data_IF_902220431214
#
_entry.id   IF_902220431214
#
_cell.length_a   1.000
_cell.length_b   1.000
_cell.length_c   1.000
_cell.angle_alpha   90.00
_cell.angle_beta   90.00
_cell.angle_gamma   90.00
#
_symmetry.space_group_name_H-M   'P 1'
#
loop_
_entity.id
_entity.type
_entity.pdbx_description
1 polymer ?
#
# COMPACT_ATOMS: atom_id res chain seq x y z
N UNK A 1 -60.05 -33.46 -9.23
CA UNK A 1 -61.41 -33.12 -9.00
C UNK A 1 -61.60 -33.03 -7.48
N UNK A 2 -62.58 -32.83 -6.99
CA UNK A 2 -63.08 -33.18 -5.62
C UNK A 2 -62.09 -32.73 -4.45
N UNK A 3 -62.88 -31.79 -3.20
CA UNK A 3 -61.85 -31.21 -2.63
C UNK A 3 -62.18 -31.80 -0.78
N UNK A 4 -61.35 -31.69 0.26
CA UNK A 4 -62.24 -31.55 1.49
C UNK A 4 -60.74 -31.40 2.63
N UNK A 5 -59.99 -30.63 3.25
CA UNK A 5 -61.06 -29.61 4.47
C UNK A 5 -59.93 -29.09 5.13
N UNK A 6 -59.77 -28.02 5.77
CA UNK A 6 -59.00 -27.14 6.99
C UNK A 6 -60.56 -27.16 7.84
N UNK A 7 -59.84 -27.05 9.45
CA UNK A 7 -59.10 -25.94 10.01
C UNK A 7 -58.04 -26.42 10.97
N UNK A 8 -57.51 -25.15 11.45
CA UNK A 8 -57.52 -23.80 11.66
C UNK A 8 -56.49 -23.10 12.74
N UNK A 9 -57.32 -22.01 12.73
CA UNK A 9 -56.41 -20.71 13.15
C UNK A 9 -55.40 -20.61 14.39
N UNK A 10 -54.67 -19.82 15.05
CA UNK A 10 -54.56 -18.38 15.60
C UNK A 10 -53.26 -17.60 15.14
N UNK A 11 -53.87 -16.19 15.43
CA UNK A 11 -52.74 -15.06 15.07
C UNK A 11 -52.25 -14.25 16.09
N UNK A 12 -51.13 -13.75 15.83
CA UNK A 12 -50.03 -12.60 17.07
C UNK A 12 -49.02 -12.41 16.11
N UNK A 13 -48.42 -11.05 15.64
CA UNK A 13 -49.46 -9.87 16.23
C UNK A 13 -48.51 -8.56 14.86
N UNK A 14 -49.37 -7.78 14.74
CA UNK A 14 -49.30 -6.48 14.25
C UNK A 14 -48.17 -5.56 14.59
N UNK A 15 -47.08 -5.23 14.32
CA UNK A 15 -46.08 -4.67 14.61
C UNK A 15 -46.42 -2.66 13.95
N UNK A 16 -46.32 -2.06 14.95
CA UNK A 16 -46.99 -0.87 14.77
C UNK A 16 -45.67 0.22 13.79
N UNK A 17 -45.88 1.09 12.69
CA UNK A 17 -45.34 1.69 11.70
C UNK A 17 -46.09 3.04 12.99
N UNK A 18 -44.72 3.38 13.25
CA UNK A 18 -44.63 4.88 13.47
C UNK A 18 -44.67 5.96 12.52
N UNK A 19 -45.27 6.74 12.27
CA UNK A 19 -44.64 8.10 11.53
C UNK A 19 -44.04 8.89 12.18
N UNK A 20 -43.27 8.87 11.64
CA UNK A 20 -42.16 10.46 11.93
C UNK A 20 -42.70 11.61 11.71
N UNK A 21 -43.18 13.08 12.15
CA UNK A 21 -43.67 13.99 11.79
C UNK A 21 -42.76 14.64 10.80
N UNK A 22 -43.02 15.37 9.31
CA UNK A 22 -42.95 16.43 8.25
C UNK A 22 -42.10 17.60 9.19
N UNK A 23 -41.27 17.56 9.36
CA UNK A 23 -40.27 19.32 9.66
C UNK A 23 -39.98 19.78 8.18
N UNK A 24 -40.38 20.53 7.33
CA UNK A 24 -39.82 21.27 6.52
C UNK A 24 -39.23 22.56 7.26
N UNK A 25 -37.65 22.05 6.85
CA UNK A 25 -36.82 23.44 7.25
C UNK A 25 -36.44 24.30 5.77
N UNK A 26 -37.27 25.27 6.27
CA UNK A 26 -36.50 26.41 4.78
C UNK A 26 -34.91 26.79 5.04
N UNK A 27 -34.07 26.31 4.46
CA UNK A 27 -32.53 26.83 4.48
C UNK A 27 -32.19 27.61 2.95
N UNK A 28 -32.54 28.78 3.09
CA UNK A 28 -31.55 29.79 1.97
C UNK A 28 -30.79 30.14 2.99
N UNK A 29 -29.47 30.33 3.01
CA UNK A 29 -28.45 31.08 3.05
C UNK A 29 -26.92 30.10 2.34
N UNK A 30 -26.40 31.19 1.78
CA UNK A 30 -24.59 31.15 1.21
C UNK A 30 -23.41 30.50 2.29
N UNK A 31 -23.27 29.40 1.54
CA UNK A 31 -22.35 28.83 2.40
C UNK A 31 -21.12 29.06 1.57
N UNK A 32 -20.36 30.05 2.49
CA UNK A 32 -18.88 30.18 2.32
C UNK A 32 -17.65 29.19 2.40
N UNK A 33 -17.08 29.20 1.47
CA UNK A 33 -16.50 27.95 1.28
C UNK A 33 -14.80 28.19 2.20
N UNK A 34 -14.86 27.59 3.31
CA UNK A 34 -13.58 27.82 4.20
C UNK A 34 -13.19 26.63 4.42
N UNK A 35 -11.85 26.81 3.31
CA UNK A 35 -10.84 25.52 3.22
C UNK A 35 -9.51 26.00 3.70
N UNK A 36 -9.52 25.52 5.28
CA UNK A 36 -8.03 25.40 6.00
C UNK A 36 -7.24 24.50 5.37
N UNK A 37 -5.95 24.68 4.81
CA UNK A 37 -4.93 23.68 4.37
C UNK A 37 -4.37 23.18 6.03
N UNK A 38 -4.36 21.86 5.96
CA UNK A 38 -3.41 21.00 6.61
C UNK A 38 -2.27 21.67 7.02
N UNK A 39 -1.91 22.23 8.30
CA UNK A 39 -0.74 22.36 8.85
C UNK A 39 -0.87 21.57 10.05
N UNK A 40 0.08 20.38 9.73
CA UNK A 40 0.67 19.70 10.61
C UNK A 40 1.83 21.26 11.51
N UNK A 41 0.94 20.69 12.41
CA UNK A 41 1.81 21.71 14.04
C UNK A 41 1.75 20.42 14.92
N UNK A 42 2.70 19.88 15.62
CA UNK A 42 2.83 19.27 16.90
C UNK A 42 2.37 20.38 18.01
N UNK A 43 1.66 19.58 18.71
CA UNK A 43 0.90 20.63 19.65
C UNK A 43 1.71 20.17 21.14
N UNK A 44 2.33 21.19 21.59
CA UNK A 44 3.43 21.44 22.68
C UNK A 44 2.69 21.32 24.00
N UNK A 45 1.35 21.54 24.25
CA UNK A 45 0.42 21.55 25.19
C UNK A 45 -0.62 20.65 26.02
N UNK A 46 0.40 19.01 25.84
CA UNK A 46 -0.60 18.61 27.27
C UNK A 46 0.52 17.71 27.77
N UNK A 47 0.00 17.91 29.58
CA UNK A 47 0.87 16.52 30.14
C UNK A 47 0.62 15.37 29.64
N UNK A 48 1.40 14.36 28.91
CA UNK A 48 1.25 12.87 29.47
C UNK A 48 1.59 12.24 30.71
N UNK A 49 0.94 11.51 30.75
CA UNK A 49 1.36 10.56 31.86
C UNK A 49 2.14 9.91 31.87
N UNK A 50 3.19 10.01 32.20
CA UNK A 50 4.97 8.97 32.41
C UNK A 50 4.93 7.69 31.67
N UNK A 51 5.29 8.33 30.71
CA UNK A 51 6.33 7.36 29.83
C UNK A 51 7.23 6.68 30.38
N UNK A 52 7.51 5.28 30.43
CA UNK A 52 8.58 4.72 30.54
C UNK A 52 9.15 4.80 29.39
N UNK A 53 10.74 5.73 30.09
CA UNK A 53 11.58 6.27 29.33
C UNK A 53 12.62 4.72 28.16
N UNK A 54 12.26 5.24 26.70
CA UNK A 54 13.28 4.69 26.37
C UNK A 54 14.63 4.52 26.13
N UNK A 55 15.66 4.21 25.92
CA UNK A 55 17.44 4.14 26.16
C UNK A 55 17.37 5.62 25.07
N UNK A 56 18.42 6.19 26.28
CA UNK A 56 19.18 7.23 25.16
C UNK A 56 19.87 7.28 23.95
N UNK A 57 19.60 6.43 23.19
CA UNK A 57 20.37 6.11 22.00
C UNK A 57 19.41 6.92 20.60
N UNK A 58 18.51 7.32 20.83
CA UNK A 58 17.46 8.13 19.71
C UNK A 58 17.27 9.17 19.87
N UNK A 59 18.53 9.83 20.07
CA UNK A 59 18.68 11.15 19.44
C UNK A 59 20.16 11.72 18.50
N UNK A 60 19.07 12.61 17.83
CA UNK A 60 20.45 12.13 16.54
C UNK A 60 20.08 13.89 15.78
N UNK A 61 21.24 14.33 16.42
CA UNK A 61 21.41 16.46 16.32
C UNK A 61 21.67 16.05 14.44
N UNK A 62 20.80 17.05 14.09
CA UNK A 62 20.78 17.72 12.48
C UNK A 62 21.47 19.26 12.59
N UNK A 63 22.96 19.19 12.79
CA UNK A 63 23.34 20.44 11.99
C UNK A 63 23.51 20.87 10.48
N UNK A 64 23.31 21.87 10.48
CA UNK A 64 22.71 22.50 9.51
C UNK A 64 24.04 23.61 8.75
N UNK A 65 24.04 23.18 7.46
CA UNK A 65 24.61 24.39 6.75
C UNK A 65 25.00 23.71 5.13
N UNK A 66 25.02 24.77 4.38
CA UNK A 66 24.24 25.13 3.00
C UNK A 66 25.20 25.02 1.68
N UNK A 67 24.42 24.77 1.19
CA UNK A 67 24.84 24.38 -0.79
C UNK A 67 25.08 23.18 -1.28
N UNK A 68 24.51 23.17 -2.18
CA UNK A 68 25.29 23.13 -4.04
C UNK A 68 24.57 22.62 -4.60
N UNK A 69 24.22 23.29 -5.73
CA UNK A 69 23.07 23.01 -6.70
C UNK A 69 24.29 22.75 -7.82
N UNK A 70 23.28 21.22 -8.41
CA UNK A 70 23.54 20.47 -9.66
C UNK A 70 23.30 18.93 -9.96
N UNK A 71 22.11 18.12 -10.19
CA UNK A 71 22.35 17.31 -11.08
C UNK A 71 21.11 16.88 -11.68
N UNK A 72 21.09 17.16 -13.21
CA UNK A 72 20.21 17.17 -14.15
C UNK A 72 19.37 15.73 -14.99
N UNK A 73 18.32 15.56 -14.96
CA UNK A 73 18.04 14.47 -15.54
C UNK A 73 18.52 13.97 -16.58
N UNK A 74 18.53 12.80 -16.91
CA UNK A 74 18.73 12.28 -18.29
C UNK A 74 17.95 11.39 -18.78
N UNK A 75 16.88 11.39 -20.03
CA UNK A 75 17.77 11.28 -21.42
C UNK A 75 16.84 12.11 -22.36
N UNK A 76 17.74 12.97 -23.24
CA UNK A 76 17.02 12.41 -24.68
C UNK A 76 18.12 13.48 -25.15
N UNK A 77 18.63 13.18 -26.53
CA UNK A 77 19.54 14.09 -27.97
C UNK A 77 20.40 14.40 -27.71
N UNK A 78 21.15 14.36 -29.04
CA UNK A 78 22.50 14.74 -29.30
C UNK A 78 23.96 14.85 -29.63
N UNK A 79 24.04 14.16 -30.48
CA UNK A 79 25.93 14.70 -30.86
C UNK A 79 26.11 15.63 -31.07
N UNK A 80 27.70 16.20 -30.73
CA UNK A 80 28.23 17.40 -31.04
C UNK A 80 29.58 17.90 -30.35
N UNK A 81 30.76 17.44 -30.58
CA UNK A 81 32.35 18.03 -30.16
C UNK A 81 33.07 17.88 -28.80
N UNK A 82 33.90 17.46 -29.40
CA UNK A 82 35.32 17.10 -28.38
C UNK A 82 36.20 18.23 -28.29
N UNK A 83 36.60 18.10 -26.91
CA UNK A 83 37.81 18.52 -26.22
C UNK A 83 38.75 18.17 -24.83
N UNK A 84 39.38 17.59 -24.66
CA UNK A 84 39.90 16.46 -23.80
C UNK A 84 40.38 17.59 -22.58
N UNK A 85 39.72 16.92 -21.52
CA UNK A 85 40.15 17.20 -19.96
C UNK A 85 40.49 16.44 -18.94
N UNK A 86 41.63 16.40 -19.00
CA UNK A 86 42.52 15.64 -17.51
C UNK A 86 41.66 14.47 -17.26
N UNK A 87 41.88 13.50 -16.23
CA UNK A 87 41.47 12.75 -15.39
C UNK A 87 41.93 12.62 -13.92
N UNK A 88 40.93 14.12 -13.41
CA UNK A 88 40.56 14.01 -11.91
C UNK A 88 39.70 12.85 -11.42
N UNK A 89 40.01 13.38 -10.16
CA UNK A 89 39.63 11.41 -9.17
C UNK A 89 38.61 10.86 -8.43
N UNK A 90 38.32 9.72 -8.79
CA UNK A 90 37.47 9.32 -8.56
C UNK A 90 36.70 9.85 -6.85
N UNK A 91 35.41 9.68 -7.41
CA UNK A 91 34.78 10.34 -6.20
C UNK A 91 33.28 10.22 -6.00
N UNK A 92 32.90 10.22 -4.80
CA UNK A 92 32.09 8.85 -4.71
C UNK A 92 30.37 9.16 -4.81
N UNK A 93 29.95 7.71 -4.39
CA UNK A 93 28.19 8.07 -4.76
C UNK A 93 27.81 8.35 -3.37
N UNK A 94 26.91 9.18 -3.51
CA UNK A 94 25.97 9.40 -1.98
C UNK A 94 25.59 8.15 -1.00
N UNK A 95 25.64 6.82 -1.59
CA UNK A 95 25.41 6.00 -0.57
C UNK A 95 26.14 5.11 0.03
N UNK A 96 27.64 5.93 0.72
CA UNK A 96 28.99 4.93 0.82
C UNK A 96 28.65 4.11 1.72
N UNK A 97 27.68 3.31 2.17
CA UNK A 97 27.67 2.19 2.77
C UNK A 97 28.00 1.24 1.80
N UNK A 98 29.33 0.83 1.17
CA UNK A 98 29.39 -0.55 0.65
C UNK A 98 28.16 -1.75 1.56
N UNK A 99 27.69 -2.53 0.93
CA UNK A 99 27.16 -3.79 0.86
C UNK A 99 28.42 -4.25 2.19
N UNK A 100 28.46 -4.46 2.87
CA UNK A 100 29.31 -4.86 3.75
C UNK A 100 28.68 -6.59 3.85
N UNK A 101 28.82 -7.05 3.28
CA UNK A 101 28.67 -8.70 2.45
C UNK A 101 29.66 -9.51 3.88
N UNK A 102 29.27 -9.03 4.85
CA UNK A 102 29.90 -9.51 5.85
C UNK A 102 29.80 -11.51 5.78
N UNK A 103 30.89 -12.08 6.27
CA UNK A 103 31.37 -13.01 5.57
C UNK A 103 31.26 -14.53 5.84
N UNK A 104 29.15 -13.87 6.65
CA UNK A 104 29.16 -14.82 7.92
C UNK A 104 27.74 -15.01 7.50
N UNK A 105 26.96 -14.06 6.56
CA UNK A 105 25.48 -15.03 6.50
C UNK A 105 25.49 -15.86 5.91
N UNK A 106 24.94 -16.99 6.45
CA UNK A 106 24.75 -18.06 5.50
C UNK A 106 23.91 -18.38 4.52
N UNK A 107 24.60 -18.02 3.57
CA UNK A 107 23.21 -18.52 2.03
C UNK A 107 22.68 -19.43 2.47
N UNK A 108 21.00 -19.50 1.73
CA UNK A 108 20.33 -20.50 2.02
C UNK A 108 20.12 -20.75 0.15
N UNK A 109 20.16 -20.12 -0.39
CA UNK A 109 19.75 -20.43 -1.61
C UNK A 109 20.11 -19.32 -2.90
N UNK A 110 19.79 -19.29 -3.97
CA UNK A 110 19.83 -18.46 -5.54
C UNK A 110 18.78 -19.08 -6.68
N UNK A 111 17.67 -18.37 -6.74
CA UNK A 111 16.68 -18.57 -7.85
C UNK A 111 17.13 -17.77 -8.73
N UNK A 112 17.69 -18.68 -10.31
CA UNK A 112 18.03 -17.97 -11.44
C UNK A 112 15.90 -17.89 -12.04
N UNK A 113 16.01 -16.38 -12.69
CA UNK A 113 14.75 -16.12 -13.06
C UNK A 113 14.69 -16.94 -14.66
N UNK A 114 15.53 -16.99 -14.93
CA UNK A 114 15.51 -17.96 -16.57
C UNK A 114 15.05 -18.96 -15.81
N UNK A 115 15.27 -19.86 -14.98
CA UNK A 115 14.84 -21.44 -14.62
C UNK A 115 12.94 -20.99 -14.38
N UNK A 116 12.92 -20.03 -13.83
CA UNK A 116 11.82 -19.63 -13.39
C UNK A 116 10.93 -19.50 -14.64
N UNK A 117 10.90 -18.60 -15.85
CA UNK A 117 10.54 -18.50 -17.02
C UNK A 117 10.54 -19.95 -17.54
N UNK A 118 11.43 -20.71 -17.83
CA UNK A 118 11.34 -21.86 -18.39
C UNK A 118 10.89 -22.72 -18.19
N UNK A 119 9.84 -23.10 -16.31
CA UNK A 119 9.37 -23.69 -15.72
C UNK A 119 8.25 -23.58 -16.13
N UNK A 120 7.92 -22.25 -16.53
CA UNK A 120 6.21 -22.12 -16.91
C UNK A 120 6.00 -22.20 -18.49
N UNK A 121 6.59 -22.68 -18.98
CA UNK A 121 6.95 -23.03 -20.52
C UNK A 121 6.42 -24.56 -20.94
N UNK A 122 4.88 -24.38 -20.84
CA UNK A 122 3.65 -25.37 -20.49
C UNK A 122 2.38 -25.67 -19.76
N UNK A 123 2.98 -24.68 -18.38
CA UNK A 123 1.69 -24.78 -17.38
C UNK A 123 0.85 -23.85 -17.65
N UNK A 124 1.26 -22.33 -18.42
CA UNK A 124 0.83 -20.81 -18.06
C UNK A 124 -0.77 -20.61 -18.63
N UNK A 125 -1.36 -21.99 -19.25
CA UNK A 125 -2.95 -22.24 -19.86
C UNK A 125 -3.84 -22.74 -18.03
N UNK A 126 -3.09 -22.75 -17.24
CA UNK A 126 -4.09 -23.75 -16.41
C UNK A 126 -3.87 -22.76 -15.03
N UNK A 127 -2.94 -22.15 -14.85
CA UNK A 127 -2.97 -20.98 -13.81
C UNK A 127 -4.45 -19.72 -13.67
N UNK A 128 -4.71 -20.08 -12.96
CA UNK A 128 -6.21 -19.26 -12.69
C UNK A 128 -5.73 -18.08 -11.47
N UNK A 129 -5.80 -17.22 -11.69
CA UNK A 129 -5.67 -15.99 -10.27
C UNK A 129 -6.78 -15.26 -10.60
N UNK A 130 -7.10 -15.05 -9.32
CA UNK A 130 -8.15 -14.22 -8.66
C UNK A 130 -7.71 -13.26 -7.07
N UNK A 131 -8.68 -12.24 -7.39
CA UNK A 131 -8.47 -11.76 -5.91
C UNK A 131 -9.60 -10.91 -5.02
N UNK A 132 -9.86 -11.19 -4.20
CA UNK A 132 -11.08 -10.90 -2.95
C UNK A 132 -10.88 -10.15 -2.16
N UNK A 133 -10.99 -8.82 -1.69
CA UNK A 133 -10.86 -8.01 -0.27
C UNK A 133 -11.42 -8.79 0.62
N UNK A 134 -11.12 -8.86 1.89
CA UNK A 134 -10.91 -9.57 2.86
C UNK A 134 -11.07 -8.69 4.12
N UNK A 135 -10.57 -7.62 4.23
CA UNK A 135 -10.39 -6.47 5.01
C UNK A 135 -10.31 -4.97 4.70
N UNK A 136 -10.04 -4.22 5.78
CA UNK A 136 -9.71 -2.65 5.51
C UNK A 136 -9.50 -1.98 6.92
N UNK A 137 -8.53 -1.14 7.24
CA UNK A 137 -8.64 -0.30 8.08
C UNK A 137 -7.94 0.96 7.65
N UNK A 138 -8.39 2.09 8.80
CA UNK A 138 -7.42 3.29 8.64
C UNK A 138 -6.63 3.62 9.66
N UNK A 139 -5.86 3.90 9.92
CA UNK A 139 -4.77 4.90 10.59
C UNK A 139 -4.96 5.83 11.01
N UNK A 140 -4.95 6.27 12.56
CA UNK A 140 -5.63 7.60 13.23
C UNK A 140 -4.01 7.99 13.62
N UNK A 141 -4.07 9.51 13.06
CA UNK A 141 -2.88 10.52 13.45
C UNK A 141 -2.12 10.15 14.62
N UNK A 142 -2.86 9.87 15.62
CA UNK A 142 -2.11 9.75 17.05
C UNK A 142 -1.04 8.64 17.22
N UNK A 143 -1.04 7.63 16.21
CA UNK A 143 -0.39 6.49 15.99
C UNK A 143 1.03 6.86 16.33
N UNK A 144 2.09 6.17 17.15
CA UNK A 144 3.47 6.03 17.80
C UNK A 144 3.63 5.11 17.65
N UNK A 145 5.09 4.78 17.71
CA UNK A 145 6.30 3.64 17.65
C UNK A 145 5.22 2.54 18.57
N UNK A 146 5.21 3.25 19.83
CA UNK A 146 4.66 2.21 20.96
C UNK A 146 2.86 2.15 21.10
N UNK A 147 2.19 2.81 20.61
CA UNK A 147 0.87 2.71 20.53
C UNK A 147 0.38 3.25 19.18
N UNK A 148 -0.26 2.04 18.74
CA UNK A 148 -0.69 2.52 16.91
C UNK A 148 -2.02 2.59 17.22
N UNK A 149 -2.88 3.37 16.58
CA UNK A 149 -4.63 3.30 16.67
C UNK A 149 -4.74 3.00 15.12
N UNK A 150 -6.10 2.15 15.36
CA UNK A 150 -6.52 1.72 13.65
C UNK A 150 -7.82 2.14 13.78
N UNK A 151 -8.66 2.11 13.07
CA UNK A 151 -10.23 1.94 12.94
C UNK A 151 -10.41 1.10 11.84
N UNK A 152 -11.25 0.08 12.58
CA UNK A 152 -11.55 -1.61 11.76
C UNK A 152 -12.81 -1.82 11.87
N UNK A 153 -13.32 -2.13 10.53
CA UNK A 153 -12.97 -1.47 9.53
C UNK A 153 -12.74 -0.26 8.97
N UNK A 154 -11.73 -0.38 8.15
CA UNK A 154 -11.20 1.57 7.82
C UNK A 154 -12.23 2.40 7.13
N UNK A 155 -12.41 3.88 7.71
CA UNK A 155 -12.56 4.92 6.56
C UNK A 155 -12.22 5.24 5.46
N UNK A 156 -12.25 4.93 4.33
CA UNK A 156 -11.28 5.16 3.33
C UNK A 156 -12.14 6.70 2.85
N UNK A 157 -10.97 7.62 2.18
CA UNK A 157 -11.24 8.69 1.43
C UNK A 157 -12.21 8.84 0.21
N UNK A 158 -13.14 9.40 -0.26
CA UNK A 158 -13.59 9.64 -1.11
C UNK A 158 -13.61 9.78 -2.23
N UNK A 159 -13.42 9.12 -3.65
CA UNK A 159 -12.90 10.34 -4.88
C UNK A 159 -13.79 11.16 -5.18
N UNK A 160 -13.05 12.25 -5.79
CA UNK A 160 -14.22 13.79 -5.65
C UNK A 160 -13.00 14.28 -6.89
N UNK A 161 -12.86 13.89 -7.99
CA UNK A 161 -12.07 15.07 -8.76
C UNK A 161 -12.59 16.45 -8.64
N UNK A 162 -12.06 17.57 -8.57
CA UNK A 162 -12.31 18.55 -9.11
C UNK A 162 -13.33 18.69 -10.64
N UNK A 163 -14.07 19.75 -10.90
CA UNK A 163 -14.88 19.35 -12.09
C UNK A 163 -13.82 20.64 -12.83
N UNK A 164 -13.31 21.37 -12.46
CA UNK A 164 -12.51 22.22 -13.26
C UNK A 164 -10.80 22.27 -12.52
N UNK A 165 -10.36 21.22 -13.57
CA UNK A 165 -8.51 20.64 -13.01
C UNK A 165 -7.75 21.63 -13.49
N UNK A 166 -8.01 23.05 -14.38
CA UNK A 166 -7.24 23.46 -14.53
C UNK A 166 -7.20 25.16 -13.62
N UNK A 167 -7.95 24.95 -13.28
CA UNK A 167 -7.89 26.05 -11.77
C UNK A 167 -7.33 25.64 -10.22
N UNK A 168 -6.47 24.07 -10.42
CA UNK A 168 -5.85 23.69 -9.32
C UNK A 168 -4.28 23.81 -9.20
N UNK A 169 -4.10 24.81 -8.32
CA UNK A 169 -2.70 24.40 -8.38
C UNK A 169 -2.23 23.79 -7.25
N UNK A 170 -1.44 22.39 -7.72
CA UNK A 170 -0.78 21.81 -7.27
C UNK A 170 0.31 22.60 -6.14
N UNK A 171 0.56 22.45 -4.94
CA UNK A 171 1.81 22.08 -3.93
C UNK A 171 2.87 21.21 -3.98
N UNK A 172 4.27 21.50 -4.17
CA UNK A 172 4.90 20.36 -3.43
C UNK A 172 4.80 20.21 -2.05
N UNK A 173 4.33 19.09 -1.70
CA UNK A 173 4.79 18.53 -0.20
C UNK A 173 6.27 18.15 -0.06
N UNK A 174 6.87 17.89 0.67
CA UNK A 174 7.57 16.58 1.23
C UNK A 174 6.53 15.59 1.44
N UNK A 175 7.21 14.20 1.04
CA UNK A 175 6.15 13.22 1.32
C UNK A 175 6.12 12.94 2.96
N UNK A 176 5.13 11.99 3.76
CA UNK A 176 4.61 12.14 4.90
C UNK A 176 5.91 11.43 5.82
N UNK A 177 5.77 12.07 6.77
CA UNK A 177 6.56 11.47 7.66
C UNK A 177 6.49 9.90 7.91
N UNK A 178 7.49 9.54 8.12
CA UNK A 178 8.14 7.96 8.33
C UNK A 178 6.63 7.30 9.08
N UNK A 179 5.88 6.61 8.44
CA UNK A 179 4.58 6.11 8.93
C UNK A 179 4.61 5.50 10.18
N UNK A 180 4.61 5.59 11.46
CA UNK A 180 4.69 4.84 12.72
C UNK A 180 3.75 3.33 12.72
N UNK A 181 2.93 2.88 12.42
CA UNK A 181 2.15 2.58 11.95
C UNK A 181 2.87 1.47 11.02
N UNK A 182 3.81 1.69 10.41
CA UNK A 182 4.81 0.97 9.76
C UNK A 182 5.87 0.57 10.73
N UNK A 183 5.92 0.79 11.88
CA UNK A 183 6.72 -0.02 12.96
C UNK A 183 6.01 -1.25 13.64
N UNK A 184 4.53 -1.26 13.77
CA UNK A 184 3.71 -1.86 14.39
C UNK A 184 3.70 -3.44 12.97
N UNK A 185 3.19 -2.58 11.77
CA UNK A 185 2.54 -3.44 11.09
C UNK A 185 3.75 -4.60 10.51
N UNK A 186 5.06 -4.12 10.61
CA UNK A 186 6.10 -4.55 10.24
C UNK A 186 7.04 -5.60 11.28
N UNK A 187 6.93 -4.81 12.35
CA UNK A 187 6.96 -6.06 13.54
C UNK A 187 6.08 -7.24 13.51
N UNK A 188 4.85 -7.22 13.26
CA UNK A 188 3.89 -7.66 13.58
C UNK A 188 3.03 -8.23 12.25
N UNK A 189 3.25 -8.39 11.07
CA UNK A 189 2.53 -8.60 9.87
C UNK A 189 1.37 -9.90 9.93
N UNK A 190 1.73 -10.82 10.28
CA UNK A 190 0.18 -11.57 10.14
C UNK A 190 -0.35 -11.29 11.46
N UNK A 191 -0.28 -10.70 12.64
CA UNK A 191 -1.36 -10.35 13.94
C UNK A 191 -1.91 -9.06 13.04
N UNK A 192 -1.49 -8.21 12.48
CA UNK A 192 -2.14 -6.92 11.79
C UNK A 192 -3.21 -7.42 11.22
N UNK A 193 -2.75 -8.29 10.69
CA UNK A 193 -3.81 -9.21 8.87
C UNK A 193 -5.02 -9.53 9.79
N UNK A 194 -4.72 -10.78 10.85
CA UNK A 194 -5.36 -11.34 11.87
C UNK A 194 -6.57 -10.80 12.12
N UNK A 195 -6.09 -9.34 13.04
CA UNK A 195 -7.25 -8.49 13.80
C UNK A 195 -8.22 -7.82 12.86
N UNK A 196 -7.35 -7.55 11.95
CA UNK A 196 -8.24 -6.83 10.53
C UNK A 196 -9.60 -7.70 9.87
N UNK A 197 -9.11 -8.77 9.33
CA UNK A 197 -9.49 -9.71 8.51
C UNK A 197 -10.81 -10.39 9.48
N UNK A 198 -10.13 -10.84 11.10
CA UNK A 198 -11.31 -11.25 11.90
C UNK A 198 -12.49 -10.76 12.43
N UNK A 199 -12.15 -8.84 12.13
CA UNK A 199 -13.65 -8.42 12.48
C UNK A 199 -14.33 -8.00 11.00
N UNK A 200 -13.61 -7.60 9.96
CA UNK A 200 -13.99 -7.57 8.28
C UNK A 200 -14.88 -8.96 7.81
N UNK A 201 -14.34 -10.11 8.28
CA UNK A 201 -14.27 -11.28 6.99
C UNK A 201 -14.20 -12.74 8.50
N UNK A 202 -14.96 -12.40 9.23
CA UNK A 202 -15.03 -13.40 10.10
C UNK A 202 -15.03 -14.97 9.85
N UNK A 203 -14.06 -15.76 10.19
CA UNK A 203 -14.32 -17.47 9.83
C UNK A 203 -13.12 -17.88 8.41
N UNK A 204 -12.37 -16.55 7.98
CA UNK A 204 -11.02 -17.28 7.23
C UNK A 204 -10.75 -17.68 7.71
N UNK A 205 -9.81 -19.08 6.73
CA UNK A 205 -9.34 -20.18 7.78
C UNK A 205 -7.58 -20.01 7.35
N UNK A 206 -6.92 -19.39 8.23
CA UNK A 206 -5.42 -18.89 8.17
C UNK A 206 -4.62 -19.68 8.13
N UNK A 207 -4.95 -21.53 8.06
CA UNK A 207 -4.42 -22.67 7.73
C UNK A 207 -3.98 -23.16 6.52
N UNK A 208 -4.94 -22.25 5.76
CA UNK A 208 -4.99 -22.45 4.11
C UNK A 208 -4.13 -20.94 3.55
N UNK A 209 -3.95 -20.40 4.37
CA UNK A 209 -3.16 -19.09 3.97
C UNK A 209 -1.34 -19.24 3.46
N UNK A 210 -0.83 -19.56 2.43
CA UNK A 210 0.58 -19.65 2.30
C UNK A 210 1.42 -18.21 2.83
N UNK A 211 1.37 -17.26 2.47
CA UNK A 211 2.14 -16.13 2.64
C UNK A 211 1.32 -15.28 2.62
N UNK A 212 1.84 -13.95 3.82
CA UNK A 212 0.91 -12.90 4.13
C UNK A 212 1.90 -11.32 4.02
N UNK A 213 1.89 -10.81 2.71
CA UNK A 213 2.66 -9.93 2.57
C UNK A 213 1.83 -8.97 2.08
N UNK A 214 2.72 -7.28 1.50
CA UNK A 214 2.24 -6.09 1.05
C UNK A 214 2.44 -6.30 -0.45
N UNK A 215 1.33 -5.34 -1.01
CA UNK A 215 1.66 -5.25 -2.55
C UNK A 215 2.80 -5.18 -3.32
N UNK A 216 3.52 -3.98 -2.56
CA UNK A 216 5.14 -3.16 -2.72
C UNK A 216 5.79 -4.18 -3.23
N UNK A 217 6.20 -5.55 -1.80
CA UNK A 217 6.61 -6.62 -2.00
C UNK A 217 6.48 -7.19 -3.60
N UNK A 218 4.79 -7.99 -3.75
CA UNK A 218 5.06 -8.30 -4.86
C UNK A 218 5.24 -7.54 -5.97
N UNK A 219 4.87 -6.33 -6.28
CA UNK A 219 5.26 -5.52 -7.45
C UNK A 219 7.21 -5.41 -7.53
N UNK A 220 8.19 -5.41 -6.44
CA UNK A 220 9.45 -5.65 -6.44
C UNK A 220 9.69 -6.90 -7.34
N UNK A 221 9.35 -8.26 -6.73
CA UNK A 221 9.04 -9.67 -7.33
C UNK A 221 8.93 -9.56 -9.22
N UNK A 222 7.61 -8.76 -9.27
CA UNK A 222 7.46 -8.85 -10.73
C UNK A 222 7.94 -8.25 -11.48
N UNK A 223 8.74 -6.97 -10.88
CA UNK A 223 10.23 -6.29 -11.82
C UNK A 223 11.21 -7.29 -11.39
N UNK A 224 11.35 -8.01 -10.87
CA UNK A 224 12.69 -8.87 -10.78
C UNK A 224 12.34 -9.68 -12.07
N UNK A 225 11.35 -10.44 -12.33
CA UNK A 225 10.71 -10.98 -13.31
C UNK A 225 10.48 -10.87 -14.68
N UNK A 226 10.35 -8.98 -15.19
CA UNK A 226 10.54 -8.39 -16.47
C UNK A 226 11.35 -7.80 -16.22
N UNK A 227 12.25 -7.83 -15.59
CA UNK A 227 13.93 -7.08 -15.61
C UNK A 227 14.49 -7.74 -17.26
N UNK A 228 14.85 -6.65 -17.62
CA UNK A 228 15.49 -6.74 -19.42
C UNK A 228 17.35 -6.62 -18.70
N UNK A 229 17.76 -8.02 -18.94
CA UNK A 229 19.03 -7.97 -18.13
C UNK A 229 19.99 -8.05 -19.29
N UNK A 230 19.90 -6.79 -19.76
CA UNK A 230 21.04 -5.54 -20.60
C UNK A 230 22.31 -5.45 -19.46
N UNK A 231 22.99 -5.20 -20.01
CA UNK A 231 24.12 -4.87 -19.10
C UNK A 231 24.02 -3.33 -18.93
N UNK A 232 23.44 -2.46 -19.36
CA UNK A 232 23.17 -0.51 -19.69
C UNK A 232 21.86 -0.51 -19.17
N UNK A 233 21.34 -1.33 -18.55
CA UNK A 233 19.97 -0.83 -18.04
C UNK A 233 19.94 -1.22 -16.53
N UNK A 234 19.85 -0.46 -15.01
CA UNK A 234 19.68 -1.03 -14.11
C UNK A 234 18.51 -0.67 -13.65
N UNK A 235 17.72 -1.91 -13.09
CA UNK A 235 16.52 -1.80 -12.36
C UNK A 235 17.19 -1.44 -10.91
N UNK A 236 16.27 -0.89 -10.20
CA UNK A 236 15.95 -0.49 -8.72
C UNK A 236 16.81 -2.00 -7.81
N UNK A 237 17.86 -2.16 -7.36
CA UNK A 237 17.81 -3.17 -5.97
C UNK A 237 17.18 -3.13 -5.32
N UNK A 238 16.33 -4.35 -4.61
CA UNK A 238 15.55 -4.60 -3.32
C UNK A 238 16.50 -5.53 -2.39
N UNK A 239 15.77 -5.94 -1.14
CA UNK A 239 15.92 -6.61 -0.10
C UNK A 239 14.84 -6.32 1.17
N UNK A 240 14.32 -7.52 1.50
CA UNK A 240 13.40 -7.67 1.86
C UNK A 240 13.49 -9.09 2.92
N UNK A 241 13.29 -8.76 4.84
CA UNK A 241 13.03 -9.93 4.98
C UNK A 241 12.05 -11.33 4.91
N UNK A 242 11.78 -12.50 5.01
CA UNK A 242 11.31 -13.18 4.88
C UNK A 242 10.97 -14.32 5.68
N UNK A 243 10.22 -14.19 6.87
CA UNK A 243 9.78 -15.54 7.76
C UNK A 243 8.99 -16.49 7.31
N UNK A 244 9.62 -17.30 7.16
CA UNK A 244 9.48 -19.01 6.08
C UNK A 244 8.15 -19.69 7.11
N UNK A 245 7.55 -19.81 6.64
CA UNK A 245 5.70 -20.67 7.92
C UNK A 245 6.01 -21.35 8.71
N UNK A 246 5.25 -21.58 9.46
CA UNK A 246 6.00 -23.10 10.29
C UNK A 246 4.49 -22.94 11.47
N UNK A 247 4.52 -24.96 11.63
CA UNK A 247 3.13 -25.46 12.21
C UNK A 247 1.62 -24.53 11.87
N UNK A 248 1.38 -24.39 10.44
CA UNK A 248 0.33 -23.83 9.91
C UNK A 248 0.22 -22.69 10.01
N UNK A 249 1.00 -22.20 10.64
CA UNK A 249 1.33 -20.21 10.15
C UNK A 249 1.59 -19.95 8.98
N UNK A 250 1.34 -19.13 8.30
CA UNK A 250 1.60 -18.46 6.87
C UNK A 250 3.26 -18.12 6.88
N UNK A 251 3.89 -17.85 5.60
CA UNK A 251 4.83 -17.27 5.79
C UNK A 251 4.65 -15.76 5.81
N UNK A 252 5.61 -14.63 6.28
CA UNK A 252 5.19 -13.68 6.49
C UNK A 252 6.72 -13.08 5.86
N UNK A 253 6.54 -11.14 5.36
CA UNK A 253 7.10 -10.51 4.75
C UNK A 253 7.29 -9.46 5.94
N UNK A 254 8.43 -9.37 6.05
CA UNK A 254 8.34 -7.80 6.75
C UNK A 254 8.97 -6.95 6.16
N UNK A 255 7.85 -5.78 5.76
CA UNK A 255 8.49 -5.07 4.43
C UNK A 255 9.77 -3.98 5.05
N UNK A 256 10.97 -4.05 3.97
CA UNK A 256 11.80 -3.46 4.40
C UNK A 256 11.96 -1.98 4.40
N UNK A 257 12.54 -1.40 5.41
CA UNK A 257 12.52 0.30 5.96
C UNK A 257 13.94 0.69 3.94
N UNK A 258 13.38 1.37 3.51
CA UNK A 258 13.49 1.84 2.28
C UNK A 258 13.59 3.09 3.19
N UNK A 259 14.56 4.27 3.22
CA UNK A 259 14.60 5.93 3.29
C UNK A 259 13.94 6.28 2.02
N UNK A 260 13.09 6.24 2.09
CA UNK A 260 12.34 7.02 0.36
C UNK A 260 13.07 8.37 1.16
N UNK A 261 14.20 8.71 0.17
CA UNK A 261 14.27 10.04 -0.22
C UNK A 261 13.34 10.79 -0.36
N UNK A 262 12.69 11.74 0.77
CA UNK A 262 11.99 12.68 0.91
C UNK A 262 12.28 13.92 -0.14
N UNK A 263 11.76 13.80 -1.37
CA UNK A 263 11.37 14.63 -2.37
C UNK A 263 10.20 15.67 -2.28
N UNK A 264 10.49 16.50 -2.90
CA UNK A 264 8.73 17.70 -2.62
C UNK A 264 8.09 16.99 -3.75
N UNK A 265 7.09 16.42 -4.12
CA UNK A 265 6.12 16.50 -5.22
C UNK A 265 5.19 16.77 -4.86
N UNK A 266 4.22 16.62 -5.95
CA UNK A 266 2.87 17.46 -6.58
C UNK A 266 2.09 16.11 -6.13
N UNK A 267 1.91 14.59 -5.54
CA UNK A 267 1.10 13.64 -5.26
C UNK A 267 -0.07 13.99 -4.03
N UNK A 268 0.81 14.04 -3.17
CA UNK A 268 0.06 14.20 -1.98
C UNK A 268 -0.54 15.35 -2.21
N UNK A 269 -1.00 16.60 -2.97
CA UNK A 269 -1.67 17.31 -3.24
C UNK A 269 -2.53 17.54 -4.36
N UNK A 270 -2.38 16.29 -4.82
CA UNK A 270 -3.24 15.74 -6.00
C UNK A 270 -4.30 15.03 -5.37
N UNK A 271 -3.94 14.12 -4.44
CA UNK A 271 -4.20 13.37 -3.65
C UNK A 271 -5.44 14.24 -2.88
N UNK A 272 -4.90 14.78 -2.04
CA UNK A 272 -5.95 15.83 -1.21
C UNK A 272 -6.82 16.67 -2.21
N UNK A 273 -6.65 17.15 -3.39
CA UNK A 273 -7.75 17.82 -4.10
C UNK A 273 -8.74 17.20 -5.24
N UNK A 274 -8.21 15.58 -4.93
CA UNK A 274 -9.16 14.79 -5.64
C UNK A 274 -9.68 13.49 -4.99
N UNK A 275 -9.94 14.26 -3.49
CA UNK A 275 -10.23 13.32 -2.62
C UNK A 275 -10.53 14.20 -1.72
N UNK A 276 -12.12 13.47 -1.06
CA UNK A 276 -13.20 14.47 0.10
C UNK A 276 -12.24 13.08 1.46
N UNK A 277 -13.00 13.98 2.59
CA UNK A 277 -12.81 12.79 3.85
C UNK A 277 -13.81 12.93 4.22
N UNK A 278 -14.57 11.70 4.46
CA UNK A 278 -15.90 11.79 5.40
C UNK A 278 -15.68 12.31 6.61
N UNK A 279 -17.02 12.90 6.91
CA UNK A 279 -17.21 13.44 8.18
C UNK A 279 -17.31 13.02 9.34
N UNK A 280 -16.08 13.14 10.19
CA UNK A 280 -15.71 12.98 11.40
C UNK A 280 -14.34 12.07 11.63
N UNK A 281 -13.91 11.59 10.01
CA UNK A 281 -12.77 11.05 9.64
C UNK A 281 -11.38 11.80 9.68
N UNK A 282 -11.29 12.80 9.66
CA UNK A 282 -10.38 14.13 9.49
C UNK A 282 -9.08 13.80 10.59
N UNK A 283 -9.20 12.90 11.20
CA UNK A 283 -7.92 12.64 12.41
C UNK A 283 -7.67 11.07 11.33
N UNK A 284 -8.26 10.40 10.46
CA UNK A 284 -7.62 9.40 9.99
C UNK A 284 -6.70 9.82 8.63
N UNK A 285 -5.85 9.25 8.45
CA UNK A 285 -4.66 8.93 7.55
C UNK A 285 -4.82 7.68 6.60
N UNK A 286 -4.49 7.87 5.30
CA UNK A 286 -3.90 6.46 5.37
C UNK A 286 -5.14 5.90 5.27
N UNK A 287 -5.14 4.92 4.25
CA UNK A 287 -7.09 3.35 4.18
C UNK A 287 -5.72 2.19 3.30
N UNK A 288 -5.69 1.17 4.43
CA UNK A 288 -5.30 0.46 3.64
C UNK A 288 -6.38 -1.04 3.33
N UNK A 289 -6.08 -1.82 2.26
CA UNK A 289 -6.93 -3.17 2.48
C UNK A 289 -6.20 -4.55 2.22
N UNK A 290 -6.78 -5.04 3.05
CA UNK A 290 -6.48 -6.99 2.76
C UNK A 290 -7.27 -7.63 1.60
N UNK A 291 -6.52 -8.07 0.66
CA UNK A 291 -6.83 -8.73 -0.20
C UNK A 291 -6.29 -10.52 -0.01
N UNK A 292 -7.54 -11.14 -0.48
CA UNK A 292 -6.78 -12.85 -0.28
C UNK A 292 -6.36 -12.77 -2.23
N UNK A 293 -5.41 -13.13 -2.49
CA UNK A 293 -4.82 -13.47 -4.08
C UNK A 293 -4.56 -14.82 -3.89
N UNK A 294 -5.75 -15.22 -5.06
CA UNK A 294 -5.14 -16.68 -5.39
C UNK A 294 -4.22 -16.78 -6.28
N UNK A 295 -3.32 -17.40 -6.34
CA UNK A 295 -1.97 -17.47 -7.67
C UNK A 295 -1.82 -18.70 -7.93
N UNK A 296 -2.04 -19.54 -8.87
CA UNK A 296 -1.29 -21.19 -8.96
C UNK A 296 -2.17 -21.95 -7.94
N UNK A 297 -1.31 -22.50 -7.00
CA UNK A 297 -2.03 -23.33 -6.08
C UNK A 297 -1.99 -22.17 -4.52
N UNK A 298 -1.06 -21.67 -4.71
CA UNK A 298 -1.14 -20.62 -3.28
C UNK A 298 -1.70 -20.01 -2.84
N UNK A 299 -2.23 -19.29 -2.04
CA UNK A 299 -3.44 -18.27 -0.74
C UNK A 299 -2.45 -17.62 -0.27
N UNK A 300 -2.43 -15.93 -0.69
CA UNK A 300 -1.83 -15.04 -0.62
C UNK A 300 -2.74 -13.88 0.22
N UNK A 301 -2.50 -13.66 1.11
CA UNK A 301 -3.13 -12.12 1.72
C UNK A 301 -2.05 -11.73 1.66
N UNK A 302 -2.47 -10.19 0.66
CA UNK A 302 -1.78 -9.09 0.23
C UNK A 302 -2.49 -8.03 1.11
N UNK A 303 -1.57 -6.76 1.49
CA UNK A 303 -2.05 -5.51 2.04
C UNK A 303 -1.84 -4.39 1.14
N UNK A 304 -2.58 -3.78 0.96
CA UNK A 304 -2.25 -2.64 -0.33
C UNK A 304 -2.59 -0.83 0.66
N UNK A 305 -2.06 -0.53 0.04
CA UNK A 305 -2.61 0.93 0.22
C UNK A 305 -3.89 1.42 -0.42
N UNK A 306 -4.89 2.00 -0.36
CA UNK A 306 -6.02 2.27 -0.92
C UNK A 306 -6.24 3.89 -1.30
N UNK A 307 -5.53 4.87 -2.55
CA UNK A 307 -6.04 5.91 -2.36
C UNK A 307 -7.26 6.68 -2.19
N UNK A 308 -8.45 5.47 -2.51
CA UNK A 308 -9.64 6.24 -1.84
C UNK A 308 -11.15 5.77 -2.90
N UNK A 309 -12.11 5.56 -2.66
CA UNK A 309 -13.21 4.65 -2.67
C UNK A 309 -13.89 5.73 -3.92
N UNK A 310 -14.14 4.57 -5.05
CA UNK A 310 -15.69 5.23 -6.05
C UNK A 310 -16.97 5.03 -5.93
N UNK A 311 -17.53 5.68 -4.85
CA UNK A 311 -18.51 5.88 -4.66
C UNK A 311 -19.77 6.83 -5.39
N UNK A 312 -20.47 6.74 -5.72
CA UNK A 312 -21.74 7.16 -6.11
C UNK A 312 -22.38 7.62 -4.91
N UNK A 313 -22.65 9.28 -4.48
CA UNK A 313 -23.03 9.15 -3.75
C UNK A 313 -24.67 9.17 -2.74
N UNK A 314 -24.40 8.09 -2.00
CA UNK A 314 -25.12 7.44 -1.45
C UNK A 314 -24.92 7.90 -0.05
N UNK A 315 -25.76 8.19 0.71
CA UNK A 315 -26.04 8.72 2.12
C UNK A 315 -24.68 8.80 3.18
N UNK A 316 -23.73 9.48 3.32
CA UNK A 316 -22.50 9.55 3.75
C UNK A 316 -23.41 9.11 5.09
N UNK A 317 -22.91 7.74 5.64
CA UNK A 317 -22.49 7.35 6.94
C UNK A 317 -22.12 8.84 7.64
N UNK A 318 -21.74 9.25 8.75
CA UNK A 318 -20.81 9.83 9.12
C UNK A 318 -20.19 8.81 10.28
N UNK A 319 -18.39 9.15 10.10
CA UNK A 319 -17.64 7.91 10.87
C UNK A 319 -17.40 8.70 11.75
N UNK A 320 -17.45 8.80 13.05
CA UNK A 320 -16.80 9.21 14.00
C UNK A 320 -16.36 8.79 15.04
N UNK A 321 -14.99 8.65 15.12
CA UNK A 321 -13.75 8.21 15.51
C UNK A 321 -14.32 9.00 17.15
N UNK A 322 -14.91 7.90 18.25
CA UNK A 322 -14.67 8.52 19.66
C UNK A 322 -13.28 8.40 20.25
N UNK A 323 -12.99 9.02 21.14
CA UNK A 323 -11.99 9.12 21.72
C UNK A 323 -11.76 8.32 23.20
N UNK A 324 -13.32 7.78 23.34
CA UNK A 324 -13.17 6.61 24.67
C UNK A 324 -13.45 5.62 24.07
N UNK A 325 -13.53 5.10 22.83
CA UNK A 325 -14.14 4.54 22.33
C UNK A 325 -12.76 3.17 21.70
N UNK A 326 -11.64 3.08 22.30
CA UNK A 326 -10.43 2.48 22.11
C UNK A 326 -10.44 1.25 22.75
N UNK A 327 -10.48 -0.07 22.05
CA UNK A 327 -9.83 -0.99 22.49
C UNK A 327 -8.50 -1.70 22.31
N UNK A 328 -7.32 -1.73 23.56
CA UNK A 328 -6.26 -2.00 23.36
C UNK A 328 -6.10 -3.55 23.53
N UNK A 329 -4.99 -4.01 22.81
CA UNK A 329 -4.36 -5.28 22.54
C UNK A 329 -2.75 -4.95 22.96
N UNK A 330 -2.27 -5.57 23.84
CA UNK A 330 -1.24 -5.38 23.90
C UNK A 330 -0.45 -7.07 22.78
N UNK A 331 0.39 -6.40 22.47
CA UNK A 331 1.19 -7.46 21.47
C UNK A 331 2.77 -7.28 21.69
N UNK A 332 2.95 -6.94 22.95
CA UNK A 332 4.39 -7.12 23.67
C UNK A 332 5.43 -5.60 23.53
N UNK A 333 6.18 -5.80 22.46
CA UNK A 333 6.81 -4.21 22.34
C UNK A 333 5.52 -3.30 21.77
N UNK A 334 4.39 -3.46 21.64
CA UNK A 334 3.37 -1.93 20.52
C UNK A 334 2.20 -2.52 21.22
N UNK A 335 1.31 -1.26 22.25
CA UNK A 335 -0.07 -1.58 22.32
C UNK A 335 -1.15 -1.00 20.53
N UNK A 336 -1.48 -2.35 20.48
CA UNK A 336 -2.82 -2.15 18.79
C UNK A 336 -3.92 -1.24 19.72
N UNK A 337 -4.28 -0.27 19.34
CA UNK A 337 -5.61 0.27 19.72
C UNK A 337 -6.12 0.23 18.37
N UNK A 338 -7.57 -0.41 18.70
CA UNK A 338 -8.40 -0.87 17.44
C UNK A 338 -10.26 -0.14 18.18
N UNK A 339 -10.59 0.82 17.25
CA UNK A 339 -12.22 1.48 17.20
C UNK A 339 -13.10 0.71 15.67
N UNK A 340 -14.44 0.28 16.16
CA UNK A 340 -15.24 -0.10 15.15
C UNK A 340 -15.78 0.90 14.42
N UNK A 341 -15.66 1.66 13.78
CA UNK A 341 -16.74 2.39 13.02
C UNK A 341 -16.72 2.52 11.14
N UNK A 342 -15.70 2.48 10.73
CA UNK A 342 -15.73 1.57 9.00
C UNK A 342 -17.10 0.97 8.86
N UNK A 343 -17.17 0.24 7.23
CA UNK A 343 -18.21 -0.76 6.98
C UNK A 343 -17.05 -1.44 5.82
N UNK A 344 -16.96 -2.72 6.43
CA UNK A 344 -16.52 -3.42 5.07
C UNK A 344 -17.52 -3.89 3.92
N UNK A 345 -17.25 -3.46 2.75
CA UNK A 345 -17.62 -4.35 1.52
C UNK A 345 -16.64 -4.66 0.93
N UNK A 346 -16.57 -5.71 0.76
CA UNK A 346 -15.19 -6.33 -0.54
C UNK A 346 -15.26 -6.13 -2.10
N UNK A 347 -17.19 -5.63 -2.24
CA UNK A 347 -17.28 -5.34 -3.70
C UNK A 347 -17.26 -3.71 -3.52
N UNK A 348 -16.76 -2.74 -2.66
CA UNK A 348 -16.00 -0.84 -2.91
C UNK A 348 -15.55 -1.19 -3.64
N UNK A 349 -15.66 -0.27 -5.13
CA UNK A 349 -14.75 -0.41 -6.22
C UNK A 349 -14.04 1.17 -5.56
N UNK A 350 -12.51 0.61 -5.83
CA UNK A 350 -11.29 1.53 -5.73
C UNK A 350 -10.69 2.75 -6.27
N UNK A 351 -10.06 3.25 -5.97
CA UNK A 351 -9.64 4.31 -7.28
C UNK A 351 -7.50 4.61 -6.90
N UNK A 352 -7.03 4.40 -7.72
CA UNK A 352 -5.70 4.05 -7.39
C UNK A 352 -5.25 5.50 -8.23
N UNK A 353 -4.41 6.42 -7.69
CA UNK A 353 -3.99 7.76 -7.61
C UNK A 353 -2.84 8.33 -8.13
N UNK A 354 -2.48 8.48 -9.46
CA UNK A 354 -1.17 9.01 -10.09
C UNK A 354 -1.06 10.66 -10.51
N UNK A 355 -0.13 11.28 -9.72
CA UNK A 355 0.15 12.46 -10.53
C UNK A 355 1.41 12.32 -11.14
N UNK A 356 1.77 12.64 -12.28
CA UNK A 356 2.68 13.01 -13.59
C UNK A 356 2.34 14.35 -14.46
N UNK A 357 3.85 15.15 -14.38
CA UNK A 357 4.11 16.06 -15.38
C UNK A 357 4.03 15.78 -16.68
N UNK A 358 3.27 16.47 -17.82
CA UNK A 358 2.65 16.62 -18.70
C UNK A 358 4.06 16.46 -20.02
N UNK A 359 5.37 16.50 -19.58
CA UNK A 359 6.24 16.24 -20.32
C UNK A 359 6.73 14.75 -20.25
N UNK A 360 5.66 14.25 -19.29
CA UNK A 360 6.17 12.83 -19.06
C UNK A 360 5.30 11.80 -19.92
N UNK A 361 5.08 11.57 -21.31
CA UNK A 361 3.96 11.09 -21.69
C UNK A 361 3.19 9.61 -21.21
N UNK A 362 4.43 8.82 -21.02
CA UNK A 362 4.26 7.29 -20.37
C UNK A 362 3.77 7.91 -19.12
N UNK A 363 2.31 6.95 -19.05
CA UNK A 363 1.86 6.98 -17.22
C UNK A 363 2.29 5.75 -16.27
N UNK A 364 2.99 4.85 -16.74
CA UNK A 364 3.73 3.76 -16.43
C UNK A 364 2.91 2.61 -16.38
N UNK A 365 2.22 2.40 -17.63
CA UNK A 365 0.77 1.42 -17.47
C UNK A 365 1.05 0.28 -16.89
N UNK A 366 2.44 -0.07 -17.15
CA UNK A 366 3.11 -1.56 -16.86
C UNK A 366 2.69 -1.65 -15.18
N UNK A 367 3.45 -0.43 -14.66
CA UNK A 367 3.63 -0.27 -13.61
C UNK A 367 2.42 -0.36 -12.43
N UNK A 368 1.94 0.66 -13.52
CA UNK A 368 0.21 1.02 -12.56
C UNK A 368 -0.96 0.02 -12.72
N UNK A 369 -0.65 -1.04 -13.83
CA UNK A 369 -1.64 -2.27 -14.14
C UNK A 369 -1.44 -3.44 -12.49
N UNK A 370 0.09 -3.28 -12.54
CA UNK A 370 0.33 -4.55 -11.47
C UNK A 370 -0.15 -4.17 -9.99
N UNK A 371 0.51 -2.71 -9.62
CA UNK A 371 -0.22 -2.00 -8.77
C UNK A 371 -1.84 -1.96 -8.15
N UNK A 372 -2.31 -1.62 -9.59
CA UNK A 372 -3.67 -2.08 -9.38
C UNK A 372 -4.50 -3.81 -9.50
N UNK A 373 -4.05 -4.35 -10.00
CA UNK A 373 -4.27 -5.53 -9.91
C UNK A 373 -3.74 -6.21 -8.73
N UNK A 374 -2.46 -6.06 -7.43
CA UNK A 374 -2.42 -6.45 -6.52
C UNK A 374 -3.02 -5.87 -5.23
N UNK A 375 -3.55 -4.48 -5.70
CA UNK A 375 -4.31 -3.49 -4.53
C UNK A 375 -5.84 -4.08 -4.65
N UNK A 376 -6.26 -4.81 -5.89
CA UNK A 376 -7.52 -4.79 -6.13
C UNK A 376 -8.04 -3.26 -6.61
N UNK A 377 -7.87 -2.53 -7.68
CA UNK A 377 -8.27 -0.99 -7.90
C UNK A 377 -8.86 -1.58 -8.94
N UNK A 378 -10.13 -0.91 -9.18
CA UNK A 378 -10.61 -0.58 -10.10
C UNK A 378 -10.34 0.57 -10.96
N UNK A 379 -10.39 1.42 -10.69
CA UNK A 379 -9.66 2.98 -11.39
C UNK A 379 -8.59 3.33 -11.60
N UNK A 380 -7.78 3.62 -12.43
CA UNK A 380 -6.68 4.20 -12.57
C UNK A 380 -7.02 5.95 -12.98
N UNK A 381 -6.89 7.02 -11.78
CA UNK A 381 -6.61 8.69 -11.69
C UNK A 381 -5.48 9.01 -11.87
N UNK A 382 -4.94 9.86 -13.37
CA UNK A 382 -3.73 10.00 -13.59
C UNK A 382 -3.88 11.53 -13.65
N UNK A 383 -3.81 12.56 -13.05
CA UNK A 383 -3.76 13.57 -12.85
C UNK A 383 -2.18 14.49 -13.46
N UNK A 384 -2.65 15.18 -14.81
CA UNK A 384 -1.62 15.43 -15.48
C UNK A 384 -1.38 16.70 -15.10
N UNK A 385 -0.08 17.48 -14.85
CA UNK A 385 0.79 18.59 -14.78
C UNK A 385 1.24 19.64 -15.28
N UNK A 386 1.13 20.96 -15.61
CA UNK A 386 2.57 21.31 -15.79
C UNK A 386 2.85 22.29 -14.57
N UNK A 387 4.32 22.15 -13.85
CA UNK A 387 4.73 22.72 -12.90
C UNK A 387 3.90 22.85 -11.55
N UNK A 388 3.45 22.34 -11.42
CA UNK A 388 2.17 21.96 -10.39
C UNK A 388 0.50 22.89 -10.69
N UNK A 389 0.57 23.45 -11.68
CA UNK A 389 -0.88 23.70 -12.36
C UNK A 389 -0.96 22.20 -13.03
N UNK A 390 -2.91 21.86 -12.56
CA UNK A 390 -2.95 20.46 -13.42
C UNK A 390 -3.77 21.12 -14.45
N UNK A 391 -3.86 19.77 -15.50
CA UNK A 391 -4.13 20.33 -16.85
C UNK A 391 -5.67 19.42 -17.11
N UNK A 392 -5.07 18.13 -16.38
CA UNK A 392 -6.20 17.60 -16.74
C UNK A 392 -6.21 16.13 -15.72
N UNK A 393 -7.65 15.40 -15.71
CA UNK A 393 -7.51 13.98 -14.95
C UNK A 393 -7.34 12.99 -15.72
N UNK A 394 -6.93 12.07 -16.26
CA UNK A 394 -7.22 11.21 -17.06
C UNK A 394 -7.77 9.74 -16.36
N UNK A 395 -8.67 8.97 -16.72
CA UNK A 395 -9.28 8.06 -15.73
C UNK A 395 -9.42 7.23 -16.67
N UNK A 396 -8.78 5.65 -16.44
CA UNK A 396 -8.72 4.25 -16.94
C UNK A 396 -9.61 3.05 -15.90
N UNK A 397 -9.69 2.31 -17.04
CA UNK A 397 -10.15 0.94 -16.29
C UNK A 397 -9.41 0.13 -16.01
N UNK A 398 -9.00 -0.82 -14.91
CA UNK A 398 -7.99 -1.92 -15.09
C UNK A 398 -8.09 -2.71 -16.57
N UNK A 399 -9.03 -2.57 -17.03
CA UNK A 399 -9.10 -3.67 -18.42
C UNK A 399 -8.54 -2.97 -19.19
N UNK A 400 -8.58 -1.12 -19.29
CA UNK A 400 -7.69 -0.02 -20.29
C UNK A 400 -6.54 -0.31 -20.04
N UNK A 401 -6.33 -0.48 -18.63
CA UNK A 401 -4.69 -0.09 -18.24
C UNK A 401 -3.80 -1.41 -18.86
N UNK A 402 -4.87 -2.83 -18.35
CA UNK A 402 -4.04 -3.80 -19.16
C UNK A 402 -3.63 -3.97 -20.12
N UNK A 403 -5.00 -3.38 -21.45
CA UNK A 403 -3.95 -3.50 -22.85
C UNK A 403 -3.39 -2.58 -23.27
N UNK A 404 -3.01 -1.66 -22.33
CA UNK A 404 -1.89 -0.64 -22.25
C UNK A 404 -0.60 -0.98 -21.80
N UNK A 405 -0.95 -2.06 -21.37
CA UNK A 405 0.28 -2.69 -20.30
C UNK A 405 1.67 -3.26 -21.68
N UNK A 406 1.32 -3.64 -22.62
CA UNK A 406 1.91 -4.85 -23.50
C UNK A 406 2.40 -5.28 -23.32
N UNK A 407 1.97 -6.36 -21.76
CA UNK A 407 2.43 -7.66 -21.32
C UNK A 407 1.98 -8.65 -20.91
N UNK A 408 2.50 -9.88 -21.57
CA UNK A 408 1.40 -11.24 -21.33
C UNK A 408 1.44 -11.30 -19.92
N UNK A 409 0.39 -10.67 -19.37
CA UNK A 409 -0.02 -11.09 -17.77
C UNK A 409 -0.28 -12.07 -16.99
N UNK A 410 -1.00 -12.78 -18.11
CA UNK A 410 -1.30 -14.48 -17.47
C UNK A 410 -0.38 -15.00 -17.63
N UNK A 411 0.91 -14.86 -18.49
CA UNK A 411 1.90 -15.50 -18.25
C UNK A 411 2.69 -14.83 -16.94
N UNK A 412 2.94 -13.39 -16.86
CA UNK A 412 3.69 -12.88 -16.03
C UNK A 412 3.08 -13.54 -14.34
N UNK A 413 1.80 -13.34 -14.05
CA UNK A 413 1.35 -14.15 -13.08
C UNK A 413 1.64 -15.90 -12.83
N UNK A 414 1.27 -16.23 -13.58
CA UNK A 414 2.28 -17.83 -13.71
C UNK A 414 3.69 -18.00 -13.54
N UNK A 415 4.93 -16.86 -13.62
CA UNK A 415 5.97 -16.43 -13.13
C UNK A 415 5.75 -16.55 -11.98
N UNK A 416 5.48 -15.38 -11.42
CA UNK A 416 4.91 -15.03 -10.28
C UNK A 416 4.56 -16.35 -9.17
N UNK A 417 3.68 -16.82 -9.36
CA UNK A 417 3.20 -18.21 -8.95
C UNK A 417 4.54 -18.76 -8.40
N UNK A 418 5.12 -19.41 -9.50
CA UNK A 418 6.13 -19.98 -9.41
C UNK A 418 7.30 -19.93 -8.61
N UNK A 419 7.42 -18.15 -8.52
CA UNK A 419 8.56 -17.65 -8.32
C UNK A 419 8.31 -17.69 -6.71
N UNK A 420 7.08 -17.69 -5.98
CA UNK A 420 6.77 -17.54 -4.53
C UNK A 420 7.26 -18.91 -4.00
N UNK A 421 6.46 -20.16 -4.83
CA UNK A 421 6.42 -21.56 -4.41
C UNK A 421 7.87 -21.71 -3.89
N UNK A 422 9.02 -21.46 -5.25
CA UNK A 422 10.54 -21.60 -5.09
C UNK A 422 11.08 -21.18 -3.45
N UNK A 423 10.93 -19.48 -3.40
CA UNK A 423 10.91 -18.86 -1.98
C UNK A 423 10.56 -19.24 -0.87
N UNK A 424 9.23 -19.98 -1.01
CA UNK A 424 8.54 -20.40 -0.01
C UNK A 424 9.09 -21.81 1.17
N UNK A 425 9.56 -22.50 -0.27
CA UNK A 425 10.20 -23.85 -0.29
C UNK A 425 11.54 -23.63 0.23
N UNK A 426 12.45 -22.85 -0.16
CA UNK A 426 13.69 -22.30 0.44
C UNK A 426 13.84 -21.43 1.79
N UNK A 427 12.38 -21.10 2.13
CA UNK A 427 12.44 -20.32 3.45
C UNK A 427 11.57 -20.73 4.53
N UNK A 428 11.39 -22.18 4.21
CA UNK A 428 10.42 -23.06 4.91
C UNK A 428 11.34 -22.87 6.42
N UNK A 429 10.85 -22.50 7.57
CA UNK A 429 10.88 -22.97 8.92
C UNK A 429 12.38 -22.19 9.55
N UNK A 430 12.41 -20.69 8.35
CA UNK A 430 13.77 -19.75 8.67
C UNK A 430 12.93 -18.45 8.74
N UNK A 431 14.00 -17.71 9.37
CA UNK A 431 13.87 -16.51 8.97
C UNK A 431 14.94 -15.92 8.12
N UNK A 432 14.53 -15.80 6.46
CA UNK A 432 15.49 -15.29 5.60
C UNK A 432 15.54 -13.68 5.24
N UNK A 433 16.40 -13.46 4.03
CA UNK A 433 16.07 -12.22 3.81
C UNK A 433 16.46 -12.19 2.33
N UNK A 434 15.69 -11.83 1.78
CA UNK A 434 15.52 -12.14 0.09
C UNK A 434 16.00 -10.60 -0.88
N UNK A 435 17.19 -10.94 -1.62
CA UNK A 435 17.96 -9.86 -2.15
C UNK A 435 18.11 -10.05 -3.99
N UNK A 436 18.15 -8.83 -4.47
CA UNK A 436 18.20 -8.23 -5.57
C UNK A 436 19.08 -7.38 -5.79
N UNK A 437 20.14 -7.07 -6.82
CA UNK A 437 20.48 -6.30 -6.86
C UNK A 437 20.40 -5.15 -7.76
N UNK A 438 19.18 -5.48 -8.47
CA UNK A 438 18.65 -4.65 -9.88
C UNK A 438 19.52 -5.09 -11.41
N UNK A 439 20.38 -6.00 -11.41
CA UNK A 439 21.26 -6.50 -12.91
C UNK A 439 21.06 -7.53 -13.07
N UNK A 440 21.28 -8.67 -12.06
CA UNK A 440 21.19 -10.16 -12.24
C UNK A 440 19.78 -10.50 -12.60
N UNK A 441 19.97 -11.48 -13.34
CA UNK A 441 18.86 -12.47 -13.56
C UNK A 441 18.94 -13.49 -11.98
N UNK A 442 19.69 -13.50 -11.12
CA UNK A 442 19.54 -14.03 -9.84
C UNK A 442 18.79 -13.27 -8.38
N UNK A 443 18.12 -13.83 -7.65
CA UNK A 443 17.20 -13.65 -6.64
C UNK A 443 18.44 -14.58 -5.14
N UNK A 444 18.87 -14.00 -4.66
CA UNK A 444 19.82 -14.28 -3.13
C UNK A 444 19.09 -14.34 -2.00
N UNK A 445 18.86 -16.02 -1.52
CA UNK A 445 17.94 -15.98 -0.33
C UNK A 445 19.03 -16.55 0.66
N UNK A 446 18.87 -15.49 2.04
CA UNK A 446 20.10 -15.40 2.95
C UNK A 446 19.24 -15.93 4.13
N UNK A 447 20.25 -16.71 5.12
CA UNK A 447 19.90 -16.37 6.40
C UNK A 447 19.86 -15.57 7.49
N UNK A 448 19.04 -14.72 7.82
CA UNK A 448 18.90 -13.51 8.41
C UNK A 448 19.55 -14.02 9.65
N UNK A 449 20.65 -13.55 10.57
CA UNK A 449 20.78 -13.68 11.94
C UNK A 449 19.64 -12.92 12.72
N UNK A 450 18.99 -13.73 13.77
CA UNK A 450 18.69 -13.31 14.65
C UNK A 450 19.67 -12.47 15.67
N UNK A 451 19.41 -10.90 15.09
CA UNK A 451 20.34 -9.54 15.75
C UNK A 451 20.05 -9.51 17.60
N UNK A 452 18.81 -10.29 17.77
CA UNK A 452 18.34 -9.96 18.93
C UNK A 452 18.09 -11.36 20.09
N UNK A 453 19.27 -12.61 19.72
CA UNK A 453 19.21 -13.48 20.18
C UNK A 453 20.39 -13.35 21.15
#
# INVERSE_FOLDING_TARGET
MTATGVPGLSPFAARRQRRAPSLQVDCSSQAASYRKPYRYSPSADRPSPRSRGLPDRFVWHSDSSPSDRANRYSSCSGRGDTSPLEPGPLDFSPTGKRLNLDRSATYIGVLDRDQILDGVRGEADKTGWGITAIGSYSCHCDSTASDTFMVVPGVPPLYSPPKDPQEVQLKKHLGPPEDVLLHYDLAYPLRAAQRVVDQCTPGLDWSKVDLVTDRGTLCELLRFLGAITSTNQKSKAFEFPLNGGLHDEPATVECSYRHHTRYKEYKASFDMTTTTVPEGSERLYRHHRFSLLKIGKLNVVVRAEVDGLVKELEAEAAAYVDEDGWEASDEGRCTLWTQEVGVFNPEDATVELKCRAMKCPRAGFKAAYYEMALGCSDKLAVGRHQEGRLARIEEFSLAEVKEKTLDDVDKRWAELGRLLEELLILSYGRLSTVVWNGKSNKLIVKTRRNEWA
#
